data_IF_456683665716
#
_entry.id   IF_456683665716
#
_cell.length_a   1.000
_cell.length_b   1.000
_cell.length_c   1.000
_cell.angle_alpha   90.00
_cell.angle_beta   90.00
_cell.angle_gamma   90.00
#
_symmetry.space_group_name_H-M   'P 1'
#
loop_
_entity.id
_entity.type
_entity.pdbx_description
1 polymer ?
#
# COMPACT_ATOMS: atom_id res chain seq x y z
N UNK A 1 -55.58 9.82 -8.36
CA UNK A 1 -54.87 11.48 -8.66
C UNK A 1 -53.67 11.36 -8.24
N UNK A 2 -52.70 11.12 -9.26
CA UNK A 2 -51.21 11.06 -9.04
C UNK A 2 -50.60 12.27 -9.36
N UNK A 3 -50.08 12.77 -7.54
CA UNK A 3 -49.16 13.87 -8.62
C UNK A 3 -47.78 13.49 -8.55
N UNK A 4 -46.96 13.43 -9.44
CA UNK A 4 -45.58 13.31 -10.12
C UNK A 4 -45.12 14.76 -9.33
N UNK A 5 -44.00 14.36 -8.43
CA UNK A 5 -43.32 14.80 -7.81
C UNK A 5 -41.31 14.80 -8.41
N UNK A 6 -41.05 16.20 -9.21
CA UNK A 6 -40.19 16.53 -10.07
C UNK A 6 -38.59 15.71 -9.00
N UNK A 7 -37.36 15.22 -9.99
CA UNK A 7 -36.41 15.26 -9.02
C UNK A 7 -35.76 16.55 -9.73
N UNK A 8 -34.62 17.15 -8.94
CA UNK A 8 -33.89 17.97 -9.35
C UNK A 8 -32.70 17.45 -10.03
N UNK A 9 -32.00 17.53 -11.50
CA UNK A 9 -30.93 16.65 -11.91
C UNK A 9 -29.44 18.21 -11.27
N UNK A 10 -28.96 16.78 -10.38
CA UNK A 10 -27.49 17.43 -10.20
C UNK A 10 -26.52 17.42 -11.26
N UNK A 11 -25.98 18.19 -11.40
CA UNK A 11 -24.92 18.68 -12.96
C UNK A 11 -23.95 17.98 -12.41
N UNK A 12 -23.16 17.36 -13.06
CA UNK A 12 -22.03 16.84 -13.28
C UNK A 12 -20.88 17.81 -13.25
N UNK A 13 -19.76 17.76 -12.53
CA UNK A 13 -18.44 18.71 -12.72
C UNK A 13 -17.96 18.09 -13.42
N UNK A 14 -17.05 18.28 -14.49
CA UNK A 14 -16.08 17.42 -15.37
C UNK A 14 -14.83 17.80 -14.86
N UNK A 15 -13.68 16.62 -14.97
CA UNK A 15 -13.06 16.39 -14.62
C UNK A 15 -12.45 15.13 -15.75
N UNK A 16 -12.69 14.84 -16.86
CA UNK A 16 -11.72 14.04 -17.78
C UNK A 16 -11.23 14.53 -18.85
N UNK A 17 -10.14 15.08 -18.68
CA UNK A 17 -9.23 15.53 -19.67
C UNK A 17 -8.49 14.07 -20.51
N UNK A 18 -9.13 14.06 -21.82
CA UNK A 18 -8.33 13.96 -22.74
C UNK A 18 -7.87 12.17 -23.42
N UNK A 19 -9.15 11.39 -23.43
CA UNK A 19 -8.67 10.26 -24.17
C UNK A 19 -8.72 10.76 -25.73
N UNK A 20 -8.00 10.52 -26.59
CA UNK A 20 -8.16 10.84 -27.83
C UNK A 20 -8.57 9.14 -28.61
N UNK A 21 -9.49 9.16 -28.82
CA UNK A 21 -9.62 7.45 -29.38
C UNK A 21 -9.40 8.01 -31.06
N UNK A 22 -8.83 7.44 -32.20
CA UNK A 22 -8.64 7.24 -32.92
C UNK A 22 -9.22 6.10 -33.57
N UNK A 23 -10.92 6.49 -34.50
CA UNK A 23 -11.33 5.23 -35.20
C UNK A 23 -10.77 5.51 -36.46
N UNK A 24 -10.22 4.49 -36.64
CA UNK A 24 -9.84 4.60 -38.64
C UNK A 24 -10.35 3.25 -38.89
N UNK A 25 -10.86 3.89 -39.83
CA UNK A 25 -12.02 2.72 -40.79
C UNK A 25 -11.35 1.87 -41.97
N UNK A 26 -11.70 0.79 -42.17
CA UNK A 26 -11.53 -0.22 -42.84
C UNK A 26 -11.75 0.61 -44.59
N UNK A 27 -11.11 0.23 -45.42
CA UNK A 27 -10.93 -0.17 -46.92
C UNK A 27 -10.20 -1.28 -47.38
N UNK A 28 -10.93 -2.27 -47.82
CA UNK A 28 -10.20 -3.21 -48.83
C UNK A 28 -9.83 -2.20 -49.92
N UNK A 29 -8.46 -2.84 -50.35
CA UNK A 29 -8.31 -2.93 -52.00
C UNK A 29 -7.19 -3.89 -51.91
N UNK A 30 -7.25 -5.41 -52.49
CA UNK A 30 -6.91 -6.12 -53.49
C UNK A 30 -5.88 -5.73 -54.01
N UNK A 31 -4.66 -6.19 -54.14
CA UNK A 31 -3.35 -5.94 -55.09
C UNK A 31 -2.31 -6.89 -54.67
N UNK A 32 -2.09 -7.50 -55.46
CA UNK A 32 -0.87 -8.80 -55.58
C UNK A 32 0.02 -8.54 -56.20
N UNK A 33 1.17 -7.66 -55.69
CA UNK A 33 2.33 -7.64 -56.90
C UNK A 33 3.63 -8.68 -56.24
N UNK A 34 3.90 -9.86 -56.31
CA UNK A 34 5.31 -10.00 -56.45
C UNK A 34 6.28 -9.37 -56.60
N UNK A 35 7.15 -8.88 -56.03
CA UNK A 35 8.81 -8.10 -56.12
C UNK A 35 9.68 -8.53 -55.13
N UNK A 36 10.76 -9.34 -55.52
CA UNK A 36 11.54 -9.63 -54.55
C UNK A 36 13.10 -8.32 -54.41
N UNK A 37 13.73 -8.98 -53.37
CA UNK A 37 14.96 -8.36 -52.73
C UNK A 37 15.28 -7.14 -52.24
N UNK A 38 15.42 -6.99 -50.77
CA UNK A 38 16.46 -6.72 -49.78
C UNK A 38 16.13 -5.15 -49.70
N UNK A 39 16.19 -5.15 -48.19
CA UNK A 39 16.97 -3.88 -47.32
C UNK A 39 16.34 -4.78 -46.10
N UNK A 40 17.43 -5.15 -45.13
CA UNK A 40 17.46 -5.49 -43.65
C UNK A 40 17.37 -3.67 -43.09
N UNK A 41 16.13 -3.85 -42.77
CA UNK A 41 16.06 -2.91 -42.04
C UNK A 41 15.73 -3.71 -40.45
N UNK A 42 16.89 -3.49 -39.59
CA UNK A 42 16.69 -4.09 -38.50
C UNK A 42 15.69 -3.29 -37.50
N UNK A 43 14.18 -3.91 -37.61
CA UNK A 43 13.61 -4.01 -36.46
C UNK A 43 13.64 -4.75 -35.68
N UNK A 44 14.20 -4.41 -34.74
CA UNK A 44 13.93 -5.39 -33.57
C UNK A 44 12.55 -5.92 -33.21
N UNK A 45 12.13 -7.28 -33.60
CA UNK A 45 10.92 -7.31 -33.29
C UNK A 45 11.49 -7.14 -31.58
N UNK A 46 10.42 -6.94 -31.27
CA UNK A 46 10.31 -6.96 -29.71
C UNK A 46 9.93 -8.30 -29.14
N UNK A 47 10.72 -9.38 -28.70
CA UNK A 47 10.21 -10.46 -28.64
C UNK A 47 9.31 -10.31 -27.48
N UNK A 48 7.85 -10.83 -27.36
CA UNK A 48 6.95 -10.52 -26.88
C UNK A 48 7.45 -11.58 -25.38
N UNK A 49 7.53 -11.23 -24.11
CA UNK A 49 7.76 -11.81 -23.06
C UNK A 49 6.86 -12.78 -22.51
N UNK A 50 7.08 -14.07 -22.01
CA UNK A 50 6.06 -14.81 -21.75
C UNK A 50 6.05 -15.56 -20.46
N UNK A 51 5.20 -16.07 -19.92
CA UNK A 51 6.05 -16.65 -18.37
C UNK A 51 4.90 -16.28 -17.01
N UNK A 52 5.33 -16.84 -16.43
CA UNK A 52 4.78 -17.28 -15.03
C UNK A 52 5.44 -16.31 -13.74
N UNK A 53 5.17 -15.47 -13.06
CA UNK A 53 5.80 -14.97 -11.62
C UNK A 53 4.82 -15.47 -10.61
N UNK A 54 5.59 -15.32 -9.55
CA UNK A 54 4.43 -16.07 -8.20
C UNK A 54 4.76 -15.12 -7.19
N UNK A 55 4.31 -14.60 -6.10
CA UNK A 55 4.88 -14.22 -4.99
C UNK A 55 3.35 -14.57 -4.35
N UNK A 56 3.42 -14.35 -2.64
CA UNK A 56 2.85 -13.95 -1.95
C UNK A 56 3.22 -13.49 -0.32
N UNK A 57 2.89 -12.99 0.39
CA UNK A 57 3.08 -12.58 1.59
C UNK A 57 2.27 -11.35 2.40
N UNK A 58 2.50 -10.11 2.61
CA UNK A 58 2.36 -9.43 3.44
C UNK A 58 0.63 -8.64 2.92
N UNK A 59 -0.39 -8.33 3.32
CA UNK A 59 -1.33 -8.12 3.43
C UNK A 59 -1.33 -6.38 3.21
N UNK A 60 -0.33 -5.87 3.77
CA UNK A 60 -0.12 -4.66 4.29
C UNK A 60 0.91 -4.04 2.12
N UNK A 61 1.31 -4.70 1.86
CA UNK A 61 2.01 -4.84 0.35
C UNK A 61 1.18 -5.40 -0.79
N UNK A 62 0.03 -5.92 -0.46
CA UNK A 62 -1.05 -6.55 -1.31
C UNK A 62 -1.50 -5.33 -2.34
N UNK A 63 -2.36 -4.18 -1.75
CA UNK A 63 -2.20 -2.96 -2.21
C UNK A 63 -1.26 -2.64 -3.78
N UNK A 64 -0.24 -2.58 -3.06
CA UNK A 64 0.72 -1.78 -4.31
C UNK A 64 0.98 -2.85 -5.25
N UNK A 65 1.29 -4.23 -4.70
CA UNK A 65 1.51 -5.15 -5.44
C UNK A 65 0.40 -5.48 -6.42
N UNK A 66 -0.77 -5.40 -6.21
CA UNK A 66 -2.28 -5.77 -7.21
C UNK A 66 -2.17 -4.29 -8.33
N UNK A 67 -1.74 -2.97 -7.64
CA UNK A 67 -1.70 -2.31 -8.72
C UNK A 67 -0.80 -2.03 -9.44
N UNK A 68 0.50 -2.82 -9.07
CA UNK A 68 1.81 -3.05 -10.20
C UNK A 68 1.70 -4.43 -10.93
N UNK A 69 0.89 -5.04 -10.76
CA UNK A 69 0.25 -6.41 -11.52
C UNK A 69 -0.82 -6.14 -12.57
N UNK A 70 -1.68 -5.26 -12.25
CA UNK A 70 -2.65 -4.65 -12.96
C UNK A 70 -2.23 -3.50 -13.91
N UNK A 71 -1.47 -2.89 -13.78
CA UNK A 71 -0.71 -2.00 -14.95
C UNK A 71 0.71 -2.56 -15.84
N UNK A 72 1.19 -3.74 -14.59
CA UNK A 72 2.42 -4.41 -15.84
C UNK A 72 1.82 -5.67 -16.87
N UNK A 73 0.19 -5.68 -16.45
CA UNK A 73 -0.69 -6.72 -17.69
C UNK A 73 -1.13 -6.15 -18.68
N UNK A 74 -0.67 -5.17 -18.70
CA UNK A 74 -0.94 -4.04 -20.23
C UNK A 74 0.51 -3.69 -20.89
N UNK A 75 1.78 -4.03 -20.52
CA UNK A 75 2.55 -3.54 -20.54
C UNK A 75 3.09 -4.89 -21.34
N UNK A 76 2.74 -6.18 -20.56
CA UNK A 76 3.57 -7.59 -20.79
C UNK A 76 1.98 -8.44 -20.88
N UNK A 77 1.07 -8.43 -21.78
CA UNK A 77 -0.12 -9.61 -21.78
C UNK A 77 0.05 -10.74 -21.69
N UNK A 78 1.47 -11.36 -21.99
CA UNK A 78 1.46 -12.56 -22.14
C UNK A 78 2.22 -13.19 -21.18
N UNK A 79 2.93 -12.42 -19.88
CA UNK A 79 3.63 -12.77 -18.66
C UNK A 79 2.45 -12.87 -17.60
N UNK A 80 2.16 -14.06 -16.97
CA UNK A 80 1.23 -13.87 -15.76
C UNK A 80 1.34 -14.08 -14.44
N UNK A 81 1.39 -12.59 -14.05
CA UNK A 81 1.91 -12.56 -12.23
C UNK A 81 0.93 -12.79 -11.76
N UNK A 82 0.98 -13.31 -10.05
CA UNK A 82 0.57 -13.74 -9.35
C UNK A 82 1.06 -13.33 -8.04
N UNK A 83 0.16 -12.88 -7.20
CA UNK A 83 0.95 -12.20 -5.69
C UNK A 83 -0.34 -12.99 -4.67
N UNK A 84 -0.23 -13.47 -3.77
CA UNK A 84 -1.14 -13.94 -2.25
C UNK A 84 -0.77 -12.69 -1.24
N UNK A 85 -1.81 -13.07 -0.16
CA UNK A 85 -1.57 -11.97 1.03
C UNK A 85 -2.08 -12.91 1.84
N UNK A 86 -0.80 -13.77 2.23
CA UNK A 86 -0.91 -14.65 3.53
C UNK A 86 -0.83 -14.35 4.68
N UNK A 87 -0.29 -12.82 4.63
CA UNK A 87 0.94 -12.42 5.72
C UNK A 87 2.01 -12.18 5.44
N UNK A 88 3.02 -11.25 6.20
CA UNK A 88 4.21 -11.51 5.93
C UNK A 88 5.31 -12.97 6.45
N UNK A 89 4.42 -13.43 7.57
CA UNK A 89 5.16 -14.75 7.65
C UNK A 89 4.91 -16.14 7.04
N UNK A 90 3.06 -16.23 6.24
CA UNK A 90 3.22 -16.98 5.48
C UNK A 90 3.74 -16.84 4.24
N UNK A 91 4.03 -15.64 3.53
CA UNK A 91 4.82 -15.44 2.72
C UNK A 91 6.69 -15.90 2.42
N UNK A 92 6.75 -15.62 3.76
CA UNK A 92 8.19 -16.46 4.27
C UNK A 92 8.40 -17.89 4.29
N UNK A 93 7.61 -18.72 4.95
CA UNK A 93 6.88 -19.99 4.52
C UNK A 93 6.91 -20.38 2.80
N UNK A 94 6.41 -19.89 2.19
CA UNK A 94 5.88 -20.51 1.24
C UNK A 94 7.14 -20.14 0.11
N UNK A 95 8.22 -18.75 0.65
CA UNK A 95 9.11 -18.55 -0.04
C UNK A 95 10.39 -19.58 0.21
N UNK A 96 10.55 -19.96 1.85
CA UNK A 96 11.63 -20.79 1.78
C UNK A 96 10.98 -22.46 1.40
N UNK A 97 9.99 -22.78 1.27
CA UNK A 97 9.70 -23.63 0.51
C UNK A 97 9.51 -23.75 -0.98
N UNK A 98 10.18 -22.89 -1.32
CA UNK A 98 10.29 -22.35 -3.37
C UNK A 98 9.75 -22.20 -3.87
N UNK A 99 7.90 -22.04 -3.67
CA UNK A 99 7.03 -22.49 -3.99
C UNK A 99 6.62 -20.56 -4.85
N UNK A 100 7.59 -19.46 -4.54
CA UNK A 100 7.04 -18.33 -4.76
C UNK A 100 8.60 -17.81 -5.52
N UNK A 101 8.41 -16.82 -6.19
CA UNK A 101 9.49 -16.29 -6.77
C UNK A 101 9.91 -15.46 -5.82
N UNK A 102 8.91 -14.38 -5.06
CA UNK A 102 9.14 -13.16 -4.56
C UNK A 102 8.25 -13.65 -3.33
N UNK A 103 8.72 -12.61 -2.00
CA UNK A 103 7.73 -12.99 -0.94
C UNK A 103 7.72 -11.18 -0.51
N UNK A 104 6.38 -10.48 -0.28
CA UNK A 104 6.06 -9.22 0.10
C UNK A 104 6.06 -9.10 1.71
N UNK A 105 6.85 -8.28 2.11
CA UNK A 105 6.95 -8.13 3.78
C UNK A 105 6.74 -6.84 3.92
N UNK A 106 6.19 -6.65 5.60
CA UNK A 106 5.61 -5.36 6.33
C UNK A 106 6.76 -5.08 7.32
N UNK A 107 7.94 -6.09 7.38
CA UNK A 107 8.97 -6.09 8.32
C UNK A 107 10.44 -6.65 7.14
N UNK A 108 11.42 -5.99 8.45
CA UNK A 108 12.39 -6.66 7.56
C UNK A 108 12.34 -8.29 8.25
N UNK A 109 13.11 -9.54 7.18
CA UNK A 109 13.36 -10.92 7.46
C UNK A 109 13.84 -11.09 8.70
N UNK A 110 13.22 -11.89 9.81
CA UNK A 110 14.16 -12.56 10.98
C UNK A 110 15.26 -13.24 10.52
N UNK A 111 16.12 -13.42 11.82
CA UNK A 111 16.67 -14.16 11.52
C UNK A 111 16.74 -15.86 11.72
N UNK A 112 15.45 -15.93 12.08
CA UNK A 112 15.31 -17.58 12.09
C UNK A 112 15.23 -17.88 10.23
N UNK A 113 14.04 -17.13 9.92
CA UNK A 113 13.88 -17.29 8.31
C UNK A 113 14.76 -16.97 7.62
N UNK A 114 15.99 -16.29 7.70
CA UNK A 114 17.31 -15.58 6.67
C UNK A 114 17.92 -17.78 6.99
N UNK A 115 18.04 -17.52 8.22
CA UNK A 115 18.59 -19.04 8.65
C UNK A 115 17.93 -20.11 7.28
N UNK A 116 16.94 -20.71 8.05
CA UNK A 116 15.69 -21.50 6.69
C UNK A 116 16.20 -21.32 5.84
N UNK A 117 16.06 -19.83 5.29
CA UNK A 117 16.40 -19.63 3.75
C UNK A 117 17.57 -19.99 3.19
N UNK A 118 18.90 -20.44 3.96
CA UNK A 118 20.27 -20.97 3.70
C UNK A 118 20.13 -22.15 3.63
N UNK A 119 19.89 -22.59 4.62
CA UNK A 119 19.63 -24.18 4.63
C UNK A 119 18.97 -24.46 3.43
N UNK A 120 17.62 -24.31 2.99
CA UNK A 120 17.30 -24.60 1.94
C UNK A 120 17.72 -24.05 0.28
N UNK A 121 19.32 -23.48 0.44
CA UNK A 121 19.99 -22.81 -0.58
C UNK A 121 19.84 -22.04 -1.30
N UNK A 122 18.42 -21.55 -0.71
CA UNK A 122 17.95 -20.27 -1.52
C UNK A 122 18.11 -18.59 -0.84
N UNK A 123 19.20 -18.05 -1.88
CA UNK A 123 20.22 -16.72 -2.07
C UNK A 123 18.72 -16.21 -2.53
N UNK A 124 18.69 -14.49 -2.02
CA UNK A 124 17.73 -13.69 -2.05
C UNK A 124 18.31 -12.51 -2.17
N UNK A 125 17.48 -11.44 -2.78
CA UNK A 125 17.80 -10.11 -2.71
C UNK A 125 16.78 -9.60 -2.09
N UNK A 126 17.10 -8.39 -0.96
CA UNK A 126 15.73 -7.25 -0.54
C UNK A 126 15.56 -6.31 -1.29
N UNK A 127 14.47 -5.85 -1.61
CA UNK A 127 14.21 -4.54 -2.20
C UNK A 127 13.00 -3.74 -1.56
N UNK A 128 13.73 -2.85 -0.81
CA UNK A 128 12.50 -1.49 -0.67
C UNK A 128 11.22 -1.01 -1.53
N UNK A 129 10.49 -1.24 -1.17
CA UNK A 129 9.23 -0.64 -2.26
C UNK A 129 8.29 0.85 -1.93
N UNK A 130 8.07 0.77 -0.55
CA UNK A 130 7.77 2.21 0.01
C UNK A 130 7.84 1.96 1.21
N UNK A 131 7.03 3.24 2.00
CA UNK A 131 7.38 3.45 3.27
C UNK A 131 5.71 3.30 3.59
N UNK A 132 5.27 2.52 4.88
CA UNK A 132 3.85 2.72 5.79
C UNK A 132 3.99 3.85 6.67
N UNK A 133 2.60 4.57 6.54
CA UNK A 133 2.57 5.48 7.46
C UNK A 133 1.39 5.83 8.05
N UNK A 134 0.77 5.26 9.19
CA UNK A 134 0.40 5.20 9.66
C UNK A 134 -0.29 6.36 10.84
N UNK A 135 -1.42 7.26 10.34
CA UNK A 135 -1.95 8.88 10.98
C UNK A 135 -2.63 8.39 11.88
N UNK A 136 -2.95 8.97 13.42
CA UNK A 136 -3.76 9.21 13.93
C UNK A 136 -4.19 10.61 13.90
N UNK A 137 -5.68 10.78 14.07
CA UNK A 137 -6.39 11.85 13.52
C UNK A 137 -7.40 12.07 14.61
N UNK A 138 -7.91 13.17 14.84
CA UNK A 138 -8.90 13.99 15.37
C UNK A 138 -9.55 14.65 14.38
N UNK A 139 -10.47 15.17 15.48
CA UNK A 139 -11.43 16.18 14.55
C UNK A 139 -11.24 17.20 15.08
N UNK A 140 -11.48 18.45 13.30
CA UNK A 140 -11.05 19.89 13.37
C UNK A 140 -10.88 20.59 14.65
N UNK A 141 -12.02 20.61 15.61
CA UNK A 141 -12.64 21.24 16.83
C UNK A 141 -11.81 20.57 18.28
N UNK A 142 -11.16 19.42 17.84
CA UNK A 142 -10.50 18.54 19.04
C UNK A 142 -9.04 19.46 19.04
N UNK A 143 -9.13 20.07 20.13
CA UNK A 143 -7.81 21.46 20.21
C UNK A 143 -7.21 20.59 21.77
N UNK A 144 -7.01 19.91 22.01
CA UNK A 144 -6.80 19.19 23.04
C UNK A 144 -5.92 17.99 22.90
N UNK A 145 -6.33 17.01 22.10
CA UNK A 145 -5.05 15.74 21.95
C UNK A 145 -4.67 16.17 20.40
N UNK A 146 -3.49 17.29 20.96
CA UNK A 146 -2.40 17.57 19.60
C UNK A 146 -1.27 16.51 19.84
N UNK A 147 -0.90 16.12 20.77
CA UNK A 147 0.32 15.22 21.23
C UNK A 147 0.19 13.86 21.99
N UNK A 148 -0.08 12.61 21.61
CA UNK A 148 -0.10 11.62 22.22
C UNK A 148 1.20 10.48 22.46
N UNK A 149 1.06 9.84 23.68
CA UNK A 149 2.21 8.94 23.68
C UNK A 149 1.70 7.72 22.97
N UNK A 150 2.72 7.03 22.61
CA UNK A 150 2.43 5.02 22.14
C UNK A 150 1.89 4.55 23.63
N UNK A 151 1.90 5.07 24.69
CA UNK A 151 1.39 4.89 26.22
C UNK A 151 -0.51 5.49 26.13
N UNK A 152 -0.11 6.56 25.87
CA UNK A 152 -1.60 6.88 25.51
C UNK A 152 -2.61 6.26 24.56
N UNK A 153 -2.09 6.07 23.59
CA UNK A 153 -2.68 5.43 22.69
C UNK A 153 -2.89 3.85 22.81
N UNK A 154 -2.15 3.43 23.82
CA UNK A 154 -2.50 1.63 24.43
C UNK A 154 -3.85 2.26 25.44
N UNK A 155 -3.56 2.66 25.94
CA UNK A 155 -4.68 3.25 27.45
C UNK A 155 -5.67 3.24 26.55
N UNK A 156 -6.08 4.29 25.45
CA UNK A 156 -7.32 4.42 24.94
C UNK A 156 -8.14 3.27 24.22
N UNK A 157 -7.35 2.48 23.12
CA UNK A 157 -7.32 1.63 22.34
C UNK A 157 -7.34 0.28 22.78
N UNK A 158 -7.02 0.11 23.75
CA UNK A 158 -7.30 -1.60 24.60
C UNK A 158 -8.51 -1.49 24.88
N UNK A 159 -8.97 -3.02 25.19
CA UNK A 159 -10.20 -3.47 25.18
C UNK A 159 -10.22 -3.65 26.83
N UNK A 160 -10.71 -2.96 27.64
CA UNK A 160 -10.43 -3.42 28.96
C UNK A 160 -11.75 -3.06 30.01
N UNK A 161 -12.95 -3.08 29.46
CA UNK A 161 -14.35 -3.34 29.92
C UNK A 161 -15.08 -1.87 30.30
N UNK A 162 -13.91 -1.00 30.62
CA UNK A 162 -14.48 0.47 30.68
C UNK A 162 -15.06 1.23 29.41
N UNK A 163 -15.71 2.61 29.34
CA UNK A 163 -15.65 3.52 28.24
C UNK A 163 -14.94 4.25 28.94
N UNK A 164 -14.00 4.84 27.66
CA UNK A 164 -12.71 5.40 27.82
C UNK A 164 -13.27 7.35 27.51
N UNK A 165 -12.72 8.15 28.09
CA UNK A 165 -12.76 9.58 28.10
C UNK A 165 -11.47 10.01 27.81
N UNK A 166 -11.82 11.55 27.77
CA UNK A 166 -10.25 12.34 27.25
C UNK A 166 -9.56 12.17 28.91
N UNK A 167 -10.67 12.53 29.53
CA UNK A 167 -10.08 12.77 30.60
C UNK A 167 -9.17 11.49 31.51
N UNK A 168 -9.01 10.26 30.83
CA UNK A 168 -8.46 9.55 31.73
C UNK A 168 -7.06 9.42 30.76
N UNK A 169 -6.78 10.36 30.39
CA UNK A 169 -5.32 10.18 29.50
C UNK A 169 -4.73 11.73 30.14
N UNK A 170 -5.85 12.45 30.27
CA UNK A 170 -5.14 14.04 30.57
C UNK A 170 -6.31 14.73 31.45
N UNK A 171 -6.76 14.60 32.82
CA UNK A 171 -7.26 15.37 33.92
C UNK A 171 -7.77 16.73 33.60
N UNK A 172 -7.07 17.30 32.60
CA UNK A 172 -7.45 19.04 32.31
C UNK A 172 -8.28 18.79 31.21
N UNK A 173 -8.13 17.74 30.35
CA UNK A 173 -9.13 17.29 29.06
C UNK A 173 -10.57 17.19 29.54
N UNK A 174 -11.84 17.59 28.17
CA UNK A 174 -13.02 17.58 28.36
C UNK A 174 -13.18 15.94 29.25
N UNK A 175 -14.11 15.73 30.38
CA UNK A 175 -14.78 14.33 31.03
C UNK A 175 -15.81 14.04 29.57
N UNK A 176 -15.51 14.16 28.38
CA UNK A 176 -15.99 13.31 27.73
C UNK A 176 -15.74 11.72 26.95
N UNK A 177 -16.99 11.25 26.15
CA UNK A 177 -16.58 9.69 25.81
C UNK A 177 -15.84 10.07 25.10
N UNK A 178 -15.14 8.96 24.44
CA UNK A 178 -13.89 9.41 22.99
C UNK A 178 -14.76 8.23 22.12
N UNK A 179 -14.94 9.10 20.72
CA UNK A 179 -15.37 7.81 19.96
C UNK A 179 -14.61 7.42 19.19
N UNK A 180 -14.76 6.29 18.52
CA UNK A 180 -13.13 5.85 17.92
C UNK A 180 -13.83 5.04 16.67
N UNK A 181 -12.58 5.32 15.67
CA UNK A 181 -12.71 4.77 14.05
C UNK A 181 -11.79 4.43 13.56
N UNK A 182 -11.70 3.04 13.43
CA UNK A 182 -10.31 2.27 12.76
C UNK A 182 -10.63 1.46 11.52
N UNK A 183 -9.88 0.77 10.97
CA UNK A 183 -9.54 0.20 9.55
C UNK A 183 -10.62 -1.25 10.11
N UNK A 184 -11.09 -2.27 9.43
CA UNK A 184 -11.76 -2.93 9.57
C UNK A 184 -10.62 -4.23 9.42
N UNK A 185 -10.79 -5.43 9.88
CA UNK A 185 -9.92 -6.47 10.21
C UNK A 185 -9.29 -6.93 8.91
N UNK A 186 -9.94 -6.76 7.54
CA UNK A 186 -9.27 -7.29 6.81
C UNK A 186 -8.03 -6.22 6.28
N UNK A 187 -7.48 -5.02 7.30
CA UNK A 187 -6.76 -3.83 6.88
C UNK A 187 -5.76 -4.18 6.93
N UNK A 188 -4.34 -4.27 6.31
CA UNK A 188 -3.01 -3.88 6.66
C UNK A 188 -2.71 -3.13 7.60
N UNK A 189 -3.39 -1.97 7.61
CA UNK A 189 -2.97 -0.64 8.64
C UNK A 189 -3.63 -1.10 10.24
N UNK A 190 -4.56 -2.07 10.09
CA UNK A 190 -5.61 -2.48 11.62
C UNK A 190 -4.77 -3.42 11.73
N UNK A 191 -4.03 -4.38 11.11
CA UNK A 191 -3.06 -5.17 11.72
C UNK A 191 -1.44 -4.79 11.96
N UNK A 192 -1.04 -3.34 11.14
CA UNK A 192 -0.36 -2.86 11.80
C UNK A 192 -0.20 -2.28 13.50
N UNK A 193 -1.52 -1.81 13.34
CA UNK A 193 -1.90 -0.98 14.83
C UNK A 193 -2.17 -1.94 15.79
N UNK A 194 -2.09 -2.75 15.39
CA UNK A 194 -2.74 -4.29 16.23
C UNK A 194 -1.34 -4.77 16.88
N UNK A 195 -0.53 -4.97 15.98
CA UNK A 195 0.59 -5.30 16.54
C UNK A 195 1.74 -4.55 17.43
N UNK A 196 1.31 -3.36 16.73
CA UNK A 196 2.75 -2.66 17.40
C UNK A 196 2.13 -1.62 18.75
N UNK A 197 0.68 -1.59 18.89
CA UNK A 197 0.07 -0.56 19.75
C UNK A 197 -0.51 -1.40 20.77
N UNK A 198 -1.36 -2.28 20.35
CA UNK A 198 -2.42 -3.13 21.11
C UNK A 198 -1.27 -4.55 21.52
N UNK A 199 -0.31 -4.71 21.11
CA UNK A 199 0.24 -6.11 21.15
C UNK A 199 -0.50 -7.17 21.29
N UNK A 200 -1.17 -7.45 20.18
CA UNK A 200 -2.54 -8.27 19.70
C UNK A 200 -3.30 -8.39 20.81
N UNK A 201 -3.80 -7.43 21.59
CA UNK A 201 -5.13 -7.09 22.55
C UNK A 201 -5.84 -7.15 21.86
N UNK A 202 -7.41 -7.28 22.22
CA UNK A 202 -8.39 -7.08 22.04
C UNK A 202 -8.44 -5.24 21.51
N UNK A 203 -9.08 -4.45 20.21
CA UNK A 203 -9.09 -3.09 20.32
C UNK A 203 -10.49 -3.02 21.06
N UNK A 204 -11.10 -1.94 21.63
CA UNK A 204 -11.78 -1.30 22.11
C UNK A 204 -13.30 -1.24 21.69
N UNK A 205 -14.11 -2.17 22.09
CA UNK A 205 -15.46 -2.31 21.53
C UNK A 205 -16.39 -1.75 21.07
N UNK A 206 -16.33 -0.36 21.24
CA UNK A 206 -16.91 0.47 21.15
C UNK A 206 -16.55 1.30 19.51
N UNK A 207 -15.37 0.84 19.21
CA UNK A 207 -14.81 1.22 17.95
C UNK A 207 -15.37 0.54 16.73
N UNK A 208 -16.33 1.79 16.00
CA UNK A 208 -16.22 1.60 14.48
C UNK A 208 -15.65 1.22 14.05
N UNK A 209 -15.78 -0.21 13.33
CA UNK A 209 -14.93 -0.72 12.31
C UNK A 209 -15.48 -0.46 10.50
N UNK A 210 -14.18 0.19 9.78
CA UNK A 210 -14.83 0.03 8.07
C UNK A 210 -13.53 -0.44 7.38
N UNK A 211 -13.84 -1.25 6.57
CA UNK A 211 -13.00 -1.21 5.20
C UNK A 211 -12.04 -0.10 4.59
N UNK A 212 -13.40 0.62 4.65
CA UNK A 212 -13.41 2.08 3.53
C UNK A 212 -13.19 3.05 4.17
N UNK A 213 -11.73 3.43 4.26
CA UNK A 213 -11.10 5.15 4.87
C UNK A 213 -11.83 5.98 4.85
N UNK A 214 -12.58 6.40 3.70
CA UNK A 214 -13.36 7.58 3.48
C UNK A 214 -14.97 7.65 5.13
N UNK A 215 -15.61 6.48 5.21
CA UNK A 215 -15.97 6.27 6.26
C UNK A 215 -15.50 6.69 7.92
N UNK A 216 -13.98 6.28 7.55
CA UNK A 216 -13.48 6.52 9.02
C UNK A 216 -13.20 8.22 9.33
N UNK A 217 -12.56 8.93 8.05
CA UNK A 217 -12.85 10.01 7.88
C UNK A 217 -13.84 10.60 8.03
N UNK A 218 -15.03 10.73 7.53
CA UNK A 218 -16.49 10.96 7.72
C UNK A 218 -16.46 11.09 9.58
N UNK A 219 -16.45 9.90 10.22
CA UNK A 219 -17.01 9.30 11.04
C UNK A 219 -15.97 10.61 12.30
N UNK A 220 -14.76 10.46 11.91
CA UNK A 220 -13.81 11.72 12.95
C UNK A 220 -14.16 13.16 12.45
N UNK A 221 -14.93 13.35 11.43
CA UNK A 221 -15.54 14.84 10.90
C UNK A 221 -17.02 15.13 11.59
N UNK A 222 -17.01 13.82 11.95
CA UNK A 222 -18.92 14.14 12.66
C UNK A 222 -18.92 14.57 13.90
N UNK A 223 -17.93 13.68 14.27
CA UNK A 223 -17.98 14.24 16.05
C UNK A 223 -16.73 15.18 16.91
N UNK A 224 -17.03 15.97 17.40
CA UNK A 224 -15.23 16.35 18.21
C UNK A 224 -15.14 15.61 19.21
N UNK A 225 -15.66 14.42 20.09
CA UNK A 225 -15.03 13.45 20.48
C UNK A 225 -14.48 12.58 19.95
N UNK A 226 -14.48 12.59 18.77
CA UNK A 226 -13.58 11.58 17.39
C UNK A 226 -11.81 11.38 17.76
N UNK A 227 -11.23 10.70 17.45
CA UNK A 227 -10.43 9.51 17.06
C UNK A 227 -10.19 8.76 16.63
N UNK A 228 -9.72 8.56 15.45
CA UNK A 228 -9.42 7.61 14.59
C UNK A 228 -8.48 7.26 13.97
N UNK A 229 -7.64 6.07 13.24
CA UNK A 229 -6.57 6.16 12.58
C UNK A 229 -6.79 5.49 10.91
N UNK A 230 -5.83 5.79 10.07
CA UNK A 230 -5.69 5.29 8.79
C UNK A 230 -4.37 5.43 7.85
N UNK A 231 -4.12 5.36 6.72
CA UNK A 231 -3.12 5.40 6.00
C UNK A 231 -2.85 6.80 6.11
N UNK A 232 -1.48 7.43 5.94
CA UNK A 232 -0.99 8.64 5.89
C UNK A 232 -1.33 9.90 4.84
N UNK A 233 -1.65 9.11 3.53
CA UNK A 233 -2.23 9.50 2.33
C UNK A 233 -3.92 9.86 2.65
N UNK A 234 -4.56 9.12 3.27
CA UNK A 234 -5.57 9.88 3.74
C UNK A 234 -6.48 11.24 4.36
N UNK A 235 -5.18 10.77 5.53
CA UNK A 235 -4.75 12.14 6.19
C UNK A 235 -4.98 12.91 5.37
N UNK A 236 -3.47 12.95 4.84
CA UNK A 236 -2.95 13.92 3.32
C UNK A 236 -4.10 14.72 2.43
N UNK A 237 -5.03 13.76 1.92
CA UNK A 237 -6.27 14.14 1.20
C UNK A 237 -7.42 15.08 2.03
N UNK A 238 -7.42 14.90 3.15
CA UNK A 238 -8.30 15.54 3.63
C UNK A 238 -7.92 16.49 5.57
N UNK A 239 -6.64 16.85 5.75
CA UNK A 239 -5.64 17.62 6.18
C UNK A 239 -6.39 18.78 6.64
N UNK A 240 -7.65 19.81 5.69
CA UNK A 240 -8.24 20.75 5.82
C UNK A 240 -9.00 20.63 6.70
N UNK A 241 -9.61 19.51 7.43
CA UNK A 241 -10.81 18.64 7.69
C UNK A 241 -10.57 18.17 9.02
N UNK A 242 -9.17 17.62 9.50
CA UNK A 242 -8.93 16.82 10.47
C UNK A 242 -7.74 17.39 11.02
N UNK A 243 -7.66 17.14 12.04
CA UNK A 243 -6.08 17.63 12.70
C UNK A 243 -5.23 16.09 13.09
N UNK A 244 -4.01 16.23 12.61
CA UNK A 244 -3.31 14.93 12.52
C UNK A 244 -2.90 15.30 13.93
N UNK A 245 -2.47 13.93 15.08
CA UNK A 245 -1.65 13.80 16.21
C UNK A 245 -0.17 13.55 16.34
N UNK A 246 0.51 14.43 16.84
CA UNK A 246 1.77 14.34 16.93
C UNK A 246 1.82 12.90 18.19
N UNK A 247 2.82 12.17 17.68
CA UNK A 247 2.68 11.17 18.62
C UNK A 247 4.67 10.91 19.35
N UNK A 248 4.75 10.60 20.28
CA UNK A 248 6.04 11.03 21.32
C UNK A 248 6.55 12.87 20.72
N UNK A 249 5.50 13.91 20.47
CA UNK A 249 6.32 15.03 20.03
C UNK A 249 6.21 14.77 18.34
N UNK A 250 6.58 13.75 17.23
CA UNK A 250 6.62 13.46 16.27
C UNK A 250 5.61 13.98 15.64
N UNK A 251 5.28 14.89 14.14
CA UNK A 251 3.97 14.58 13.38
C UNK A 251 4.51 13.65 12.35
N UNK A 252 3.39 13.06 11.29
CA UNK A 252 3.53 12.33 10.55
C UNK A 252 3.82 13.16 8.71
N UNK A 253 4.68 13.36 8.62
CA UNK A 253 5.20 13.90 7.03
C UNK A 253 5.80 12.83 6.26
N UNK A 254 6.20 13.21 5.30
CA UNK A 254 6.68 12.14 4.33
C UNK A 254 8.27 12.00 4.75
N UNK A 255 8.66 13.35 5.33
CA UNK A 255 10.31 13.35 5.82
C UNK A 255 10.22 12.48 6.77
N UNK A 256 9.39 12.73 7.83
CA UNK A 256 9.58 11.81 8.87
C UNK A 256 9.09 10.74 9.38
N UNK A 257 8.13 10.18 8.14
CA UNK A 257 8.25 8.98 7.63
C UNK A 257 9.10 8.23 7.33
N UNK A 258 9.76 8.66 5.87
CA UNK A 258 10.75 8.08 5.10
C UNK A 258 12.16 7.95 5.69
N UNK A 259 12.42 8.46 6.95
CA UNK A 259 13.50 8.72 8.03
C UNK A 259 13.28 7.80 9.11
N UNK A 260 12.26 7.17 9.35
CA UNK A 260 12.19 6.47 10.47
C UNK A 260 11.90 7.65 11.65
N UNK A 261 11.71 8.10 11.77
CA UNK A 261 11.79 8.82 13.13
C UNK A 261 10.12 9.14 13.72
N UNK A 262 9.17 8.77 12.29
CA UNK A 262 7.46 9.01 13.40
C UNK A 262 7.65 7.38 13.38
N UNK A 263 8.63 7.19 14.67
CA UNK A 263 8.10 5.50 15.19
C UNK A 263 7.60 5.72 16.42
N UNK A 264 6.72 4.58 16.19
CA UNK A 264 6.81 3.08 15.71
C UNK A 264 5.70 3.01 15.05
N UNK A 265 4.73 3.90 14.29
CA UNK A 265 3.76 4.45 13.17
C UNK A 265 3.97 4.46 11.71
N UNK A 266 5.53 4.36 11.77
CA UNK A 266 5.83 4.45 10.36
C UNK A 266 6.83 2.94 10.05
N UNK A 267 6.95 2.13 8.67
CA UNK A 267 7.68 1.22 8.69
C UNK A 267 7.94 1.15 7.06
N UNK A 268 9.13 0.56 6.53
CA UNK A 268 9.45 -0.03 4.99
C UNK A 268 8.76 -1.14 4.78
N UNK A 269 8.70 -1.04 3.30
CA UNK A 269 7.93 -2.32 2.62
C UNK A 269 8.40 -3.36 1.87
N UNK A 270 8.70 -4.21 1.85
CA UNK A 270 9.98 -5.06 1.12
C UNK A 270 9.50 -6.03 0.01
N UNK A 271 10.05 -6.67 -0.78
CA UNK A 271 9.95 -7.68 -1.62
C UNK A 271 11.07 -8.18 -1.39
N UNK A 272 11.23 -9.57 -1.10
CA UNK A 272 12.18 -10.54 -1.01
C UNK A 272 12.26 -11.15 -2.55
N UNK A 273 12.93 -11.18 -3.47
CA UNK A 273 13.18 -11.94 -4.46
C UNK A 273 14.25 -13.03 -4.43
N UNK A 274 14.00 -14.61 -4.72
CA UNK A 274 14.62 -15.26 -5.28
C UNK A 274 16.10 -14.91 -6.69
N UNK A 275 17.48 -14.88 -6.11
CA UNK A 275 18.10 -14.27 -6.87
C UNK A 275 18.25 -15.90 -8.14
N UNK A 276 17.61 -17.14 -7.88
CA UNK A 276 17.91 -17.77 -9.02
C UNK A 276 16.80 -17.81 -9.95
N UNK A 277 16.12 -17.38 -9.27
CA UNK A 277 14.41 -16.51 -10.35
C UNK A 277 14.41 -15.39 -11.26
N UNK A 278 15.59 -14.72 -10.59
CA UNK A 278 16.15 -13.67 -11.51
C UNK A 278 16.99 -14.17 -12.91
N UNK A 279 17.70 -15.17 -12.86
CA UNK A 279 18.24 -15.26 -13.46
C UNK A 279 17.93 -16.15 -14.40
N UNK A 280 17.28 -16.94 -14.15
CA UNK A 280 16.47 -17.97 -14.79
C UNK A 280 15.17 -17.47 -15.78
N UNK A 281 14.69 -17.07 -15.09
CA UNK A 281 13.20 -16.70 -15.24
C UNK A 281 13.24 -15.16 -15.93
N UNK A 282 13.40 -14.85 -17.14
CA UNK A 282 13.35 -13.25 -17.51
C UNK A 282 11.91 -12.79 -17.63
N UNK A 283 10.67 -13.51 -17.21
CA UNK A 283 10.00 -12.64 -16.56
C UNK A 283 9.93 -12.32 -15.34
N UNK A 284 10.43 -13.10 -14.15
CA UNK A 284 10.32 -12.12 -12.80
C UNK A 284 11.43 -11.07 -12.66
N UNK A 285 12.70 -11.08 -13.85
CA UNK A 285 13.70 -9.94 -13.74
C UNK A 285 12.82 -8.48 -14.57
N UNK A 286 11.89 -8.96 -15.07
CA UNK A 286 11.65 -7.79 -16.28
C UNK A 286 9.95 -7.34 -15.24
N UNK A 287 9.53 -8.15 -14.40
CA UNK A 287 8.30 -7.72 -14.01
C UNK A 287 9.03 -6.93 -12.28
N UNK A 288 9.85 -7.50 -11.70
CA UNK A 288 10.47 -6.76 -10.66
C UNK A 288 11.19 -5.23 -11.16
N UNK A 289 11.84 -5.39 -12.65
CA UNK A 289 12.44 -4.32 -12.93
C UNK A 289 11.59 -3.31 -12.86
N UNK A 290 10.28 -3.19 -13.82
CA UNK A 290 9.10 -2.97 -13.89
C UNK A 290 8.75 -1.99 -12.61
N UNK A 291 8.50 -2.73 -11.54
CA UNK A 291 7.68 -2.73 -9.95
C UNK A 291 8.63 -1.73 -9.55
N UNK A 292 10.05 -1.91 -9.20
CA UNK A 292 10.96 -0.77 -8.79
C UNK A 292 11.03 0.28 -9.52
N UNK A 293 10.85 0.48 -11.08
CA UNK A 293 10.27 1.45 -11.80
C UNK A 293 9.33 2.60 -11.43
N UNK A 294 8.18 1.44 -10.79
CA UNK A 294 6.50 2.18 -11.07
C UNK A 294 6.04 2.38 -9.44
N UNK A 295 7.29 1.41 -8.13
CA UNK A 295 6.37 1.61 -7.09
C UNK A 295 6.15 2.54 -6.29
N UNK A 296 6.94 3.65 -6.90
CA UNK A 296 6.85 5.19 -5.91
C UNK A 296 5.08 5.78 -5.98
N UNK A 297 4.97 5.73 -7.78
CA UNK A 297 3.50 6.06 -8.31
C UNK A 297 2.38 4.95 -8.23
N UNK A 298 3.01 4.16 -7.85
CA UNK A 298 1.67 3.13 -7.19
C UNK A 298 1.37 3.38 -6.26
N UNK A 299 2.35 3.06 -4.96
CA UNK A 299 2.77 3.18 -3.58
C UNK A 299 1.66 4.49 -2.99
N UNK A 300 1.83 5.99 -4.17
CA UNK A 300 1.07 6.98 -3.23
C UNK A 300 -0.38 7.20 -4.01
N UNK A 301 -0.49 6.27 -5.37
CA UNK A 301 -2.21 5.84 -5.52
C UNK A 301 -2.76 5.16 -4.78
N UNK A 302 -1.83 4.08 -3.99
CA UNK A 302 -2.45 3.24 -3.10
C UNK A 302 -2.67 3.75 -1.50
N UNK A 303 -2.24 4.97 -1.17
CA UNK A 303 -1.84 5.52 0.26
C UNK A 303 -0.93 5.73 0.86
N UNK A 304 0.38 4.58 0.20
CA UNK A 304 1.60 4.78 0.94
C UNK A 304 2.34 6.26 0.80
N UNK A 305 3.71 5.75 1.55
CA UNK A 305 4.84 6.84 0.69
C UNK A 305 5.98 6.57 0.15
N UNK A 306 6.26 7.19 -0.92
CA UNK A 306 7.22 6.88 -1.88
C UNK A 306 8.92 6.49 -1.11
N UNK A 307 9.68 6.27 -2.05
CA UNK A 307 10.65 5.73 -1.25
C UNK A 307 11.37 7.12 -1.67
N UNK A 308 12.53 8.10 -1.99
CA UNK A 308 13.64 8.67 -2.66
C UNK A 308 13.87 8.20 -3.90
N UNK A 309 13.99 8.65 -4.58
CA UNK A 309 14.60 8.01 -5.91
C UNK A 309 15.35 7.81 -6.21
N UNK A 310 16.92 7.74 -5.31
CA UNK A 310 18.00 7.81 -4.83
C UNK A 310 17.80 6.07 -4.98
N UNK A 311 16.85 5.76 -4.15
CA UNK A 311 16.42 4.49 -3.02
C UNK A 311 16.05 3.43 -4.25
N UNK A 312 15.46 3.45 -5.04
CA UNK A 312 14.70 2.85 -6.04
C UNK A 312 16.01 2.11 -7.01
N UNK A 313 16.78 3.79 -7.44
CA UNK A 313 17.62 3.39 -7.91
C UNK A 313 18.91 2.31 -7.52
N UNK A 314 19.16 2.34 -6.10
CA UNK A 314 19.83 1.41 -5.56
C UNK A 314 19.72 -0.15 -5.52
N UNK A 315 18.27 -0.16 -5.61
CA UNK A 315 17.32 -1.32 -5.70
C UNK A 315 17.60 -2.20 -7.21
N UNK A 316 17.21 -1.29 -8.11
CA UNK A 316 17.75 -1.48 -9.53
C UNK A 316 18.87 -2.00 -9.77
N UNK A 317 19.77 -1.43 -9.26
CA UNK A 317 21.40 -1.59 -9.30
C UNK A 317 21.66 -2.70 -8.79
N UNK A 318 20.75 -2.89 -7.91
CA UNK A 318 21.09 -4.54 -6.97
C UNK A 318 20.28 -5.73 -7.84
N UNK A 319 19.00 -5.22 -8.28
CA UNK A 319 18.05 -6.47 -9.10
C UNK A 319 19.26 -6.35 -10.33
N UNK A 320 19.91 -5.36 -11.01
CA UNK A 320 20.57 -5.84 -12.50
C UNK A 320 22.17 -6.59 -12.13
N UNK A 321 22.47 -6.16 -11.06
CA UNK A 321 23.59 -7.05 -10.54
C UNK A 321 23.62 -8.58 -11.00
N UNK A 322 22.09 -9.03 -10.29
CA UNK A 322 21.93 -10.37 -10.14
C UNK A 322 21.99 -11.20 -12.01
N UNK A 323 21.74 -10.30 -12.71
CA UNK A 323 21.92 -11.11 -13.90
C UNK A 323 23.14 -11.05 -15.03
#
# INVERSE_FOLDING_TARGET
>A
MFVRQNQPTLGGNKLMKNWKFFMMSTMIGSALVLGACGNEENGEATKSLSGSVSGDGSSTVAPIMEALVEEYAGVQPDVKVTSGASGTGGGFEKFIAGSTDFSNASRPIKEEEAAKLKEAGIDYTELEIAYDGLSIVVNKENDWAKDLTVEDLKKLWIEDGKTKKWSDINPEWPDEEVVFYSPGTDSGTFDYFNEIILEDADIVKAATLSEDDNVLVQGVQGDKNAIGFFGYAYYLANKDSLNVVKIDGVEPTNETIASGEYTPLSRPLFVYVKNASVKENEAVYDFMKYSLENAGEMAEAVGYVSLPEEKYKEDLDALEGLK
#
